data_IF_070457719189
#
_entry.id   IF_070457719189
#
_cell.length_a   1.000
_cell.length_b   1.000
_cell.length_c   1.000
_cell.angle_alpha   90.00
_cell.angle_beta   90.00
_cell.angle_gamma   90.00
#
_symmetry.space_group_name_H-M   'P 1'
#
loop_
_entity.id
_entity.type
_entity.pdbx_description
1 polymer ?
#
# COMPACT_ATOMS: atom_id res chain seq x y z
N UNK A 1 60.36 -19.02 -30.97
CA UNK A 1 61.81 -18.10 -31.15
C UNK A 1 61.03 -17.24 -30.10
N UNK A 2 61.29 -17.34 -28.79
CA UNK A 2 62.58 -16.83 -28.43
C UNK A 2 63.42 -15.32 -28.26
N UNK A 3 63.01 -15.30 -27.48
CA UNK A 3 63.92 -14.15 -26.66
C UNK A 3 64.18 -12.65 -27.29
N UNK A 4 64.53 -11.29 -26.70
CA UNK A 4 65.45 -11.24 -25.36
C UNK A 4 64.77 -10.30 -24.84
N UNK A 5 64.72 -10.02 -23.14
CA UNK A 5 64.91 -8.93 -22.67
C UNK A 5 66.02 -7.68 -22.37
N UNK A 6 65.27 -6.47 -21.69
CA UNK A 6 66.12 -6.04 -20.87
C UNK A 6 65.94 -5.36 -19.93
N UNK A 7 65.76 -5.63 -18.97
CA UNK A 7 65.58 -4.44 -17.46
C UNK A 7 66.44 -3.31 -17.01
N UNK A 8 65.76 -2.60 -16.04
CA UNK A 8 66.66 -1.76 -15.32
C UNK A 8 65.89 -1.32 -14.05
N UNK A 9 65.85 -1.81 -12.91
CA UNK A 9 65.73 -0.86 -11.86
C UNK A 9 66.29 0.22 -11.28
N UNK A 10 65.54 1.31 -10.43
CA UNK A 10 66.58 2.01 -9.52
C UNK A 10 65.79 2.10 -8.04
N UNK A 11 65.96 1.69 -7.48
CA UNK A 11 65.77 1.94 -5.88
C UNK A 11 66.93 2.92 -5.38
N UNK A 12 65.92 4.43 -4.31
CA UNK A 12 66.44 4.63 -3.02
C UNK A 12 65.74 5.72 -2.03
N UNK A 13 66.25 5.65 -0.91
CA UNK A 13 65.49 4.96 0.53
C UNK A 13 65.61 6.90 1.09
N UNK A 14 64.30 6.81 2.28
CA UNK A 14 64.61 7.17 3.14
C UNK A 14 64.48 8.69 3.51
N UNK A 15 63.76 9.70 4.24
CA UNK A 15 63.76 9.80 5.47
C UNK A 15 62.99 10.68 6.40
N UNK A 16 62.57 10.60 7.72
CA UNK A 16 61.25 11.66 8.12
C UNK A 16 61.60 13.29 8.71
N UNK A 17 61.14 13.86 8.65
CA UNK A 17 60.26 14.94 9.58
C UNK A 17 58.72 15.13 9.41
N UNK A 18 57.92 15.27 10.96
CA UNK A 18 56.95 16.45 11.09
C UNK A 18 57.66 17.53 11.08
N UNK A 19 56.08 18.51 10.89
CA UNK A 19 55.99 19.40 11.77
C UNK A 19 54.84 20.00 11.00
N UNK A 20 53.82 20.42 12.54
CA UNK A 20 52.79 21.43 12.86
C UNK A 20 51.84 21.85 11.86
N UNK A 21 50.72 21.74 11.99
CA UNK A 21 49.37 22.59 12.10
C UNK A 21 49.62 24.39 11.66
N UNK A 22 49.02 24.72 10.96
CA UNK A 22 47.99 26.15 10.70
C UNK A 22 46.74 25.95 10.47
N UNK A 23 45.53 26.31 11.64
CA UNK A 23 43.83 26.55 11.52
C UNK A 23 44.52 27.66 10.85
N UNK A 24 43.31 27.60 9.80
CA UNK A 24 42.75 29.42 9.00
C UNK A 24 40.95 29.28 9.42
N UNK A 25 40.84 30.04 10.05
CA UNK A 25 39.45 30.35 11.12
C UNK A 25 38.78 30.93 10.07
N UNK A 26 37.62 30.80 9.50
CA UNK A 26 37.09 31.47 8.11
C UNK A 26 35.42 31.45 8.70
N UNK A 27 35.33 32.78 8.88
CA UNK A 27 33.69 33.53 9.92
C UNK A 27 32.87 33.30 8.96
N UNK A 28 31.40 32.37 9.55
CA UNK A 28 30.32 32.30 9.23
C UNK A 28 29.26 32.83 9.75
N UNK A 29 28.93 33.82 9.85
CA UNK A 29 27.69 34.75 10.59
C UNK A 29 26.81 33.94 10.60
N UNK A 30 26.00 33.46 11.66
CA UNK A 30 24.79 32.62 11.92
C UNK A 30 24.02 33.80 11.91
N UNK A 31 23.21 34.17 10.71
CA UNK A 31 21.81 34.88 10.47
C UNK A 31 20.92 33.94 10.85
N UNK A 32 20.16 33.79 12.08
CA UNK A 32 18.95 33.43 12.79
C UNK A 32 18.09 33.52 11.69
N UNK A 33 17.07 32.93 11.05
CA UNK A 33 15.55 33.24 10.84
C UNK A 33 14.80 32.69 11.99
N UNK A 34 13.30 33.02 11.99
CA UNK A 34 12.68 32.63 12.99
C UNK A 34 11.93 31.96 12.51
N UNK A 35 11.50 30.73 13.67
CA UNK A 35 10.65 29.67 13.00
C UNK A 35 9.39 30.13 12.67
N UNK A 36 8.86 30.03 10.98
CA UNK A 36 7.57 30.23 10.97
C UNK A 36 6.92 29.08 12.08
N UNK A 37 5.58 29.47 12.87
CA UNK A 37 4.79 28.87 13.53
C UNK A 37 3.54 28.23 12.10
N UNK A 38 3.44 27.16 11.92
CA UNK A 38 2.44 26.30 11.42
C UNK A 38 1.66 26.09 11.94
N UNK A 39 1.12 26.81 12.80
CA UNK A 39 -0.50 26.52 13.47
C UNK A 39 -1.30 26.09 12.91
N UNK A 40 -1.65 24.78 11.88
CA UNK A 40 -2.86 24.31 11.76
C UNK A 40 -2.70 23.10 11.76
N UNK A 41 -2.93 22.51 13.24
CA UNK A 41 -3.23 21.17 13.61
C UNK A 41 -4.02 20.27 12.52
N UNK A 42 -3.97 19.79 11.55
CA UNK A 42 -4.86 18.70 11.09
C UNK A 42 -4.86 17.09 12.13
N UNK A 43 -6.34 17.16 12.30
CA UNK A 43 -6.49 16.81 13.56
C UNK A 43 -5.49 14.54 12.86
N UNK A 44 -4.62 14.37 13.32
CA UNK A 44 -4.57 12.98 12.89
C UNK A 44 -5.41 11.89 13.44
N UNK A 45 -5.78 11.57 12.91
CA UNK A 45 -6.90 10.37 12.96
C UNK A 45 -6.34 8.54 13.50
N UNK A 46 -5.12 9.08 14.20
CA UNK A 46 -4.61 7.85 14.60
C UNK A 46 -5.14 7.59 16.30
N UNK A 47 -6.19 6.15 16.53
CA UNK A 47 -6.53 5.52 17.44
C UNK A 47 -7.04 6.67 18.97
N UNK A 48 -8.36 6.74 18.24
CA UNK A 48 -9.11 7.03 19.89
C UNK A 48 -9.89 5.60 20.00
N UNK A 49 -9.09 5.23 20.87
CA UNK A 49 -9.77 3.99 22.44
C UNK A 49 -9.86 5.20 23.39
N UNK A 50 -11.67 5.32 22.83
CA UNK A 50 -12.47 5.97 24.17
C UNK A 50 -14.22 6.38 23.47
N UNK A 51 -15.30 5.75 24.06
CA UNK A 51 -16.29 5.16 24.50
C UNK A 51 -17.06 6.77 23.68
N UNK A 52 -18.02 6.84 22.70
CA UNK A 52 -18.75 7.59 22.72
C UNK A 52 -19.37 6.86 21.45
N UNK A 53 -20.42 5.75 21.80
CA UNK A 53 -21.62 4.36 21.54
C UNK A 53 -22.17 4.85 20.10
N UNK A 54 -21.84 6.14 19.19
CA UNK A 54 -22.96 6.76 18.54
C UNK A 54 -22.23 7.32 17.16
N UNK A 55 -20.92 7.16 17.40
CA UNK A 55 -20.02 8.09 16.19
C UNK A 55 -19.89 6.89 15.03
N UNK A 56 -20.57 7.36 14.12
CA UNK A 56 -20.28 6.52 12.98
C UNK A 56 -19.06 7.32 11.63
N UNK A 57 -17.71 6.95 11.84
CA UNK A 57 -17.14 7.54 11.08
C UNK A 57 -17.56 7.61 9.25
N UNK A 58 -18.16 6.65 9.11
CA UNK A 58 -18.76 6.18 7.59
C UNK A 58 -20.30 6.97 7.32
N UNK A 59 -20.76 7.67 8.10
CA UNK A 59 -21.91 8.08 8.09
C UNK A 59 -22.05 9.22 6.66
N UNK A 60 -23.05 8.99 5.97
CA UNK A 60 -23.42 9.40 5.06
C UNK A 60 -22.52 9.07 3.90
N UNK A 61 -21.73 8.41 4.04
CA UNK A 61 -20.50 7.26 2.76
C UNK A 61 -21.29 6.48 2.50
N UNK A 62 -21.07 5.76 0.82
CA UNK A 62 -21.59 4.70 0.31
C UNK A 62 -20.23 3.32 0.29
N UNK A 63 -19.38 3.65 1.53
CA UNK A 63 -19.09 2.49 2.20
C UNK A 63 -18.28 2.35 3.64
N UNK A 64 -18.33 1.20 3.87
CA UNK A 64 -17.64 1.14 5.59
C UNK A 64 -16.83 0.20 5.23
N UNK A 65 -15.44 0.85 6.28
CA UNK A 65 -13.93 0.22 6.30
C UNK A 65 -14.05 -1.02 7.76
N UNK A 66 -13.87 -2.18 7.84
CA UNK A 66 -13.28 -2.69 8.79
C UNK A 66 -11.73 -3.44 8.35
N UNK A 67 -10.80 -3.09 9.88
CA UNK A 67 -9.78 -3.81 9.93
C UNK A 67 -9.25 -4.67 10.44
N UNK A 68 -8.66 -5.98 10.50
CA UNK A 68 -8.28 -6.89 11.69
C UNK A 68 -6.86 -7.35 10.90
N UNK A 69 -6.09 -7.03 11.96
CA UNK A 69 -4.68 -7.90 11.93
C UNK A 69 -4.44 -8.73 13.13
N UNK A 70 -3.55 -9.51 13.06
CA UNK A 70 -2.94 -10.60 13.91
C UNK A 70 -1.65 -10.98 13.18
N UNK A 71 -0.62 -10.69 14.01
CA UNK A 71 0.97 -10.41 14.24
C UNK A 71 1.25 -12.45 13.91
N UNK A 72 0.92 -13.14 14.03
CA UNK A 72 0.84 -14.46 14.69
C UNK A 72 2.39 -14.80 15.57
N UNK A 73 2.03 -14.74 16.22
CA UNK A 73 3.38 -14.78 17.32
C UNK A 73 4.07 -15.66 17.58
N UNK A 74 3.52 -17.15 16.81
CA UNK A 74 4.09 -18.50 16.56
C UNK A 74 5.21 -18.36 15.46
N UNK A 75 5.03 -17.84 14.70
CA UNK A 75 5.86 -17.71 13.59
C UNK A 75 6.58 -16.19 13.65
N UNK A 76 6.12 -15.37 14.12
CA UNK A 76 6.75 -13.79 13.29
C UNK A 76 6.34 -12.71 15.14
N UNK A 77 7.71 -12.60 15.08
CA UNK A 77 8.46 -11.65 16.22
C UNK A 77 7.66 -10.56 15.55
N UNK A 78 7.54 -9.72 15.17
CA UNK A 78 6.87 -8.68 14.28
C UNK A 78 5.55 -8.27 13.45
N UNK A 79 5.21 -7.22 13.61
CA UNK A 79 3.95 -6.87 13.08
C UNK A 79 4.42 -5.94 11.93
N UNK A 80 5.18 -6.54 10.95
CA UNK A 80 5.96 -5.65 10.01
C UNK A 80 4.55 -5.02 8.67
N UNK A 81 3.49 -5.80 8.65
CA UNK A 81 2.18 -4.78 7.86
C UNK A 81 1.86 -3.38 8.53
N UNK A 82 1.80 -2.70 7.51
CA UNK A 82 0.57 -1.03 7.88
C UNK A 82 -0.54 -1.50 7.00
N UNK A 83 -1.44 -0.66 7.58
CA UNK A 83 -2.62 -0.14 6.61
C UNK A 83 -2.98 1.04 7.30
N UNK A 84 -3.66 1.94 5.72
CA UNK A 84 -4.03 2.98 5.54
C UNK A 84 -5.85 2.98 5.15
N UNK A 85 -6.76 3.82 5.55
CA UNK A 85 -7.86 3.99 4.88
C UNK A 85 -8.34 5.47 5.47
N UNK A 86 -8.52 6.43 4.24
CA UNK A 86 -9.32 7.84 4.36
C UNK A 86 -10.36 7.74 3.68
N UNK A 87 -11.52 8.36 4.90
CA UNK A 87 -13.08 8.56 3.96
C UNK A 87 -12.60 10.40 3.78
N UNK A 88 -13.72 10.48 2.93
CA UNK A 88 -13.40 11.72 1.84
C UNK A 88 -11.83 12.19 1.73
N UNK A 89 -11.66 11.07 0.77
CA UNK A 89 -9.70 11.44 0.54
C UNK A 89 -9.96 12.15 -0.49
N UNK A 90 -8.42 13.11 -0.74
CA UNK A 90 -8.28 14.19 -1.17
C UNK A 90 -9.56 15.34 -1.50
N UNK A 91 -9.84 15.40 0.22
CA UNK A 91 -11.32 16.46 0.52
C UNK A 91 -12.05 16.21 -0.36
N UNK A 92 -11.93 15.11 -1.27
CA UNK A 92 -13.63 15.10 -1.87
C UNK A 92 -14.86 14.41 -1.22
N UNK A 93 -15.87 14.59 -1.18
CA UNK A 93 -17.26 13.86 -0.63
C UNK A 93 -17.26 12.09 -0.96
N UNK A 94 -17.06 11.53 -0.25
CA UNK A 94 -17.36 10.10 -0.75
C UNK A 94 -16.21 8.98 -0.97
N UNK A 95 -15.41 9.84 -1.29
CA UNK A 95 -13.78 9.28 -1.95
C UNK A 95 -13.28 8.39 -0.73
N UNK A 96 -12.84 7.66 -1.35
CA UNK A 96 -12.47 6.24 -0.55
C UNK A 96 -10.98 6.22 -0.59
N UNK A 97 -9.72 6.07 -0.02
CA UNK A 97 -8.27 5.57 -0.01
C UNK A 97 -8.28 4.23 0.46
N UNK A 98 -7.62 3.04 0.34
CA UNK A 98 -7.63 1.94 1.37
C UNK A 98 -6.56 0.91 0.45
N UNK A 99 -5.49 0.98 1.61
CA UNK A 99 -4.61 0.55 1.55
C UNK A 99 -3.67 -0.67 2.70
N UNK A 100 -3.18 -1.57 2.25
CA UNK A 100 -2.44 -2.74 2.73
C UNK A 100 -0.74 -2.27 2.42
N UNK A 101 0.04 -2.54 3.23
CA UNK A 101 1.53 -2.64 3.09
C UNK A 101 1.80 -3.54 4.17
N UNK A 102 2.40 -4.70 3.17
CA UNK A 102 3.40 -5.59 4.13
C UNK A 102 4.90 -5.22 3.91
N UNK A 103 5.10 -5.44 5.09
CA UNK A 103 6.75 -4.97 5.15
C UNK A 103 7.79 -6.11 5.68
N UNK A 104 9.03 -6.14 5.00
CA UNK A 104 9.58 -6.88 4.65
C UNK A 104 11.30 -6.69 5.20
N UNK A 105 11.83 -7.43 6.04
CA UNK A 105 13.22 -6.68 6.30
C UNK A 105 13.62 -5.30 7.21
N UNK A 106 11.83 -5.37 7.72
CA UNK A 106 11.66 -4.05 8.56
C UNK A 106 10.62 -3.60 8.37
N UNK A 107 9.71 -2.58 9.00
CA UNK A 107 8.45 -1.49 9.18
C UNK A 107 8.72 -0.42 8.45
N UNK A 108 10.28 0.17 8.22
CA UNK A 108 10.58 1.24 8.00
C UNK A 108 9.36 1.77 6.57
N UNK A 109 9.74 1.01 5.66
CA UNK A 109 9.08 1.77 4.36
C UNK A 109 7.72 1.23 4.19
N UNK A 110 7.10 0.20 4.70
CA UNK A 110 5.56 0.18 5.19
C UNK A 110 5.30 1.31 5.97
N UNK A 111 5.57 1.41 7.05
CA UNK A 111 4.75 2.99 7.77
C UNK A 111 5.08 3.90 7.30
N UNK A 112 6.22 4.38 6.18
CA UNK A 112 6.89 5.19 5.33
C UNK A 112 5.20 5.47 4.21
N UNK A 113 4.85 4.10 3.81
CA UNK A 113 3.98 4.44 2.50
C UNK A 113 2.47 4.11 3.04
N UNK A 114 2.57 4.04 4.37
CA UNK A 114 1.40 4.08 4.99
C UNK A 114 0.96 5.54 5.41
N UNK A 115 1.77 6.35 5.69
CA UNK A 115 1.69 7.56 6.22
C UNK A 115 2.15 8.60 4.84
N UNK A 116 2.35 8.59 3.76
CA UNK A 116 2.72 9.71 2.95
C UNK A 116 2.27 9.00 1.60
N UNK A 117 1.94 7.82 0.88
CA UNK A 117 1.59 7.43 -0.15
C UNK A 117 -0.03 8.04 -0.58
N UNK A 118 -1.15 8.01 0.30
CA UNK A 118 -1.68 8.73 0.20
C UNK A 118 -1.84 10.37 0.03
N UNK A 119 -1.00 11.01 0.45
CA UNK A 119 -0.59 12.35 0.38
C UNK A 119 -0.15 12.76 -1.09
N UNK A 120 0.94 12.05 -1.58
CA UNK A 120 1.66 12.15 -3.02
C UNK A 120 0.32 11.88 -3.98
N UNK A 121 -0.40 10.59 -3.70
CA UNK A 121 -1.27 10.19 -4.57
C UNK A 121 -2.75 11.66 -5.15
N UNK A 122 -2.91 12.46 -3.73
CA UNK A 122 -3.49 13.58 -3.61
C UNK A 122 -3.29 14.76 -4.39
N UNK A 123 -1.08 14.58 -4.01
CA UNK A 123 -0.64 15.89 -4.60
C UNK A 123 -0.82 15.04 -6.40
N UNK A 124 -0.38 14.09 -6.55
CA UNK A 124 -0.52 13.47 -8.03
C UNK A 124 -1.39 13.58 -9.04
N UNK A 125 -2.97 13.28 -8.31
CA UNK A 125 -4.23 13.83 -8.73
C UNK A 125 -3.94 15.11 -8.88
N UNK A 126 -3.39 16.27 -8.46
CA UNK A 126 -3.14 17.38 -8.30
C UNK A 126 -1.89 18.37 -9.48
N UNK A 127 -0.90 17.64 -9.75
CA UNK A 127 0.19 17.36 -10.39
C UNK A 127 1.40 16.61 -9.87
N UNK A 128 2.75 16.52 -10.70
CA UNK A 128 3.59 15.20 -10.93
C UNK A 128 5.04 15.58 -9.54
N UNK A 129 5.44 14.24 -9.38
CA UNK A 129 6.87 13.78 -9.52
C UNK A 129 7.57 13.74 -8.20
N UNK A 130 8.37 12.46 -7.75
CA UNK A 130 9.12 12.36 -6.43
C UNK A 130 10.26 11.20 -6.62
N UNK A 131 11.24 11.29 -5.80
CA UNK A 131 12.36 10.12 -5.76
C UNK A 131 12.07 8.95 -4.24
N UNK A 132 12.86 8.07 -4.36
CA UNK A 132 12.65 7.40 -3.32
C UNK A 132 14.16 6.28 -2.22
N UNK A 133 13.08 5.23 -1.32
CA UNK A 133 14.11 5.18 -0.37
C UNK A 133 14.20 3.67 0.03
N UNK A 134 15.68 3.34 1.00
CA UNK A 134 16.71 1.89 1.01
C UNK A 134 16.25 0.84 1.29
N UNK A 135 14.48 0.90 2.44
CA UNK A 135 13.72 -0.45 2.32
C UNK A 135 12.90 -0.80 2.15
N UNK A 136 12.12 -2.17 2.12
CA UNK A 136 10.91 -2.81 1.33
C UNK A 136 9.63 -3.04 1.71
N UNK A 137 8.84 -3.17 0.65
CA UNK A 137 7.65 -3.38 1.11
C UNK A 137 6.29 -3.93 -0.40
N UNK A 138 5.68 -4.57 -0.08
CA UNK A 138 4.76 -4.85 -0.83
C UNK A 138 3.36 -3.80 -0.58
N UNK A 139 2.61 -3.44 -1.59
CA UNK A 139 1.16 -2.45 -1.78
C UNK A 139 0.39 -2.45 -2.66
N UNK A 140 -0.59 -2.96 -1.84
CA UNK A 140 -2.48 -2.76 -2.49
C UNK A 140 -2.99 -1.77 -2.21
N UNK A 141 -3.10 -0.89 -2.66
CA UNK A 141 -3.91 0.31 -2.75
C UNK A 141 -5.17 0.70 -3.98
N UNK A 142 -6.22 0.94 -3.07
CA UNK A 142 -7.49 1.03 -3.78
C UNK A 142 -8.05 2.35 -3.77
N UNK A 143 -8.35 3.03 -4.66
CA UNK A 143 -8.93 4.61 -4.74
C UNK A 143 -10.48 4.39 -5.12
N UNK A 144 -11.55 4.51 -4.76
CA UNK A 144 -12.81 4.78 -4.84
C UNK A 144 -13.15 6.03 -5.11
N UNK A 145 -13.26 6.34 -6.34
CA UNK A 145 -14.03 8.20 -6.89
C UNK A 145 -14.90 7.71 -7.68
N UNK A 146 -15.41 8.86 -7.48
CA UNK A 146 -16.61 9.64 -8.72
C UNK A 146 -15.75 10.46 -9.30
N UNK A 147 -16.41 9.64 -10.93
CA UNK A 147 -16.09 10.51 -12.53
C UNK A 147 -17.32 10.95 -12.77
N UNK A 148 -17.18 11.77 -13.54
CA UNK A 148 -18.15 12.52 -14.60
C UNK A 148 -17.88 12.65 -15.76
N UNK A 149 -18.32 12.64 -16.80
CA UNK A 149 -17.86 12.80 -18.36
C UNK A 149 -17.98 14.10 -18.55
N UNK A 150 -18.56 14.97 -17.66
CA UNK A 150 -18.13 16.63 -18.08
C UNK A 150 -17.82 17.08 -16.36
N UNK A 151 -16.71 17.99 -16.66
CA UNK A 151 -16.46 18.87 -15.21
C UNK A 151 -17.30 19.56 -14.73
N UNK A 152 -18.52 19.29 -14.49
CA UNK A 152 -19.45 19.86 -13.58
C UNK A 152 -19.46 18.65 -12.71
N UNK A 153 -19.49 19.79 -11.25
CA UNK A 153 -18.46 19.08 -9.58
C UNK A 153 -20.26 18.93 -9.77
N UNK A 154 -20.31 17.34 -8.37
CA UNK A 154 -21.22 16.98 -8.20
C UNK A 154 -22.06 17.92 -6.79
N UNK A 155 -22.94 17.91 -7.01
CA UNK A 155 -23.82 19.45 -6.63
C UNK A 155 -24.25 18.45 -5.24
N UNK A 156 -23.60 19.31 -4.06
CA UNK A 156 -23.57 18.91 -2.45
C UNK A 156 -24.77 19.64 -2.33
N UNK A 157 -26.24 19.29 -2.60
CA UNK A 157 -27.24 19.49 -1.72
C UNK A 157 -27.38 18.64 -0.44
N UNK A 158 -27.20 19.52 0.50
CA UNK A 158 -27.48 18.87 1.79
C UNK A 158 -29.01 18.27 1.64
N UNK A 159 -29.31 16.78 2.09
CA UNK A 159 -30.90 16.30 1.03
C UNK A 159 -31.78 17.23 1.81
N UNK A 160 -32.67 17.91 1.62
CA UNK A 160 -33.62 18.25 2.81
C UNK A 160 -34.78 17.49 2.40
N UNK A 161 -34.70 16.50 1.88
CA UNK A 161 -35.23 15.40 1.35
C UNK A 161 -35.46 14.11 2.17
N UNK A 162 -34.50 13.82 3.36
CA UNK A 162 -34.00 12.67 3.62
C UNK A 162 -33.04 11.67 3.33
N UNK A 163 -32.45 11.90 2.36
CA UNK A 163 -31.60 10.75 1.68
C UNK A 163 -30.32 10.49 2.26
N UNK A 164 -29.88 8.69 2.42
CA UNK A 164 -29.13 8.24 3.50
C UNK A 164 -27.52 8.55 2.97
N UNK A 165 -27.29 9.55 2.31
CA UNK A 165 -25.98 9.97 1.63
C UNK A 165 -26.27 11.72 1.33
N UNK A 166 -25.16 12.51 1.42
CA UNK A 166 -24.99 13.56 1.42
C UNK A 166 -24.74 13.84 0.15
N UNK A 167 -24.93 12.92 -0.68
CA UNK A 167 -24.53 13.35 -2.60
C UNK A 167 -25.48 12.26 -3.07
N UNK A 168 -26.07 13.36 -4.32
CA UNK A 168 -27.34 12.36 -5.03
C UNK A 168 -26.04 12.16 -6.84
N UNK A 169 -25.57 11.09 -6.93
CA UNK A 169 -25.27 10.76 -8.28
C UNK A 169 -26.43 11.22 -9.61
N UNK A 170 -26.20 11.38 -10.32
CA UNK A 170 -26.65 11.72 -11.86
C UNK A 170 -26.31 10.16 -12.71
N UNK A 171 -27.04 10.30 -13.93
CA UNK A 171 -26.97 9.25 -14.83
C UNK A 171 -25.56 9.72 -15.69
N UNK A 172 -24.71 10.59 -15.58
CA UNK A 172 -23.72 10.59 -16.14
C UNK A 172 -22.50 10.70 -15.00
N UNK A 173 -22.32 9.97 -13.73
CA UNK A 173 -21.69 9.88 -12.80
C UNK A 173 -21.52 8.30 -12.77
N UNK A 174 -19.75 7.89 -12.83
CA UNK A 174 -19.66 6.62 -12.69
C UNK A 174 -18.96 6.60 -10.69
N UNK A 175 -19.29 5.57 -10.46
CA UNK A 175 -18.53 5.11 -9.44
C UNK A 175 -17.27 4.20 -9.66
N UNK A 176 -16.04 4.66 -9.89
CA UNK A 176 -14.61 3.88 -10.60
C UNK A 176 -14.24 3.69 -9.14
N UNK A 177 -13.34 2.66 -9.33
CA UNK A 177 -12.64 2.15 -8.19
C UNK A 177 -11.13 1.80 -9.01
N UNK A 178 -10.08 2.11 -8.69
CA UNK A 178 -8.96 1.93 -8.81
C UNK A 178 -7.80 1.30 -8.40
N UNK A 179 -7.42 0.37 -9.07
CA UNK A 179 -6.29 -0.28 -7.98
C UNK A 179 -5.08 -0.62 -8.62
N UNK A 180 -3.94 -0.30 -7.95
CA UNK A 180 -2.61 -0.43 -7.90
C UNK A 180 -2.03 -1.81 -7.18
N UNK A 181 -1.39 -2.35 -7.62
CA UNK A 181 -0.58 -3.73 -6.46
C UNK A 181 1.18 -3.88 -6.91
N UNK A 182 1.82 -3.37 -6.20
CA UNK A 182 3.29 -3.91 -6.40
C UNK A 182 3.76 -4.83 -5.08
N UNK A 183 4.14 -6.24 -5.41
CA UNK A 183 4.44 -7.12 -4.96
C UNK A 183 3.14 -8.46 -4.57
N UNK A 184 2.80 -8.64 -3.74
CA UNK A 184 2.14 -10.23 -3.57
C UNK A 184 0.86 -10.15 -2.60
N UNK A 185 0.53 -8.77 -1.86
CA UNK A 185 -0.37 -7.91 -1.04
C UNK A 185 -1.82 -8.30 -2.62
N UNK A 186 -2.78 -8.29 -2.67
CA UNK A 186 -3.97 -9.08 -2.82
C UNK A 186 -5.01 -7.81 -2.87
N UNK A 187 -5.65 -7.72 -3.80
CA UNK A 187 -7.41 -6.55 -3.78
C UNK A 187 -8.07 -7.70 -4.17
N UNK A 188 -9.36 -8.18 -3.68
CA UNK A 188 -10.40 -8.67 -4.50
C UNK A 188 -11.67 -8.37 -4.33
N UNK A 189 -12.60 -8.08 -5.77
CA UNK A 189 -13.76 -7.42 -5.35
C UNK A 189 -15.21 -8.63 -5.33
N UNK A 190 -16.35 -8.49 -4.56
CA UNK A 190 -17.47 -9.46 -4.51
C UNK A 190 -18.23 -8.69 -5.63
N UNK A 191 -18.44 -9.51 -6.56
CA UNK A 191 -19.34 -9.27 -7.42
C UNK A 191 -20.63 -10.16 -7.70
N UNK A 192 -22.04 -9.97 -7.08
CA UNK A 192 -23.17 -11.14 -7.38
C UNK A 192 -22.95 -12.09 -6.61
N UNK A 193 -21.90 -12.25 -5.63
CA UNK A 193 -21.53 -13.66 -4.55
C UNK A 193 -19.67 -13.87 -5.44
N UNK A 194 -19.36 -13.91 -6.41
CA UNK A 194 -18.40 -14.09 -7.14
C UNK A 194 -17.14 -13.11 -6.89
N UNK A 195 -15.99 -13.62 -6.53
CA UNK A 195 -15.04 -13.24 -6.61
C UNK A 195 -14.30 -12.81 -7.69
N UNK A 196 -13.71 -11.63 -8.10
CA UNK A 196 -12.89 -11.44 -9.41
C UNK A 196 -11.39 -10.21 -8.39
N UNK A 197 -10.78 -10.89 -8.72
CA UNK A 197 -9.47 -10.61 -8.43
C UNK A 197 -8.91 -9.19 -9.63
N UNK A 198 -8.71 -7.82 -8.30
CA UNK A 198 -8.24 -6.56 -8.79
C UNK A 198 -6.67 -6.43 -8.79
N UNK A 199 -5.80 -7.47 -8.74
CA UNK A 199 -4.53 -7.12 -8.82
C UNK A 199 -3.78 -8.69 -9.25
N UNK A 200 -2.74 -8.58 -9.34
CA UNK A 200 -1.51 -8.89 -10.06
C UNK A 200 -0.58 -9.01 -8.76
N UNK A 201 -0.16 -10.84 -8.41
CA UNK A 201 0.88 -10.97 -7.80
C UNK A 201 1.78 -11.38 -8.07
N UNK A 202 2.92 -10.11 -7.57
CA UNK A 202 4.21 -10.41 -7.90
C UNK A 202 5.54 -11.38 -7.62
N UNK A 203 5.24 -12.56 -7.70
CA UNK A 203 5.67 -13.65 -6.97
C UNK A 203 6.96 -14.67 -7.80
N UNK A 204 7.98 -15.09 -7.50
CA UNK A 204 9.12 -15.34 -7.73
C UNK A 204 8.60 -17.15 -8.42
N UNK A 205 7.44 -17.15 -8.26
CA UNK A 205 6.99 -18.24 -8.46
C UNK A 205 6.29 -18.08 -9.96
N UNK A 206 5.98 -16.76 -10.37
CA UNK A 206 5.23 -16.67 -11.66
C UNK A 206 6.41 -16.65 -12.86
N UNK A 207 5.17 -17.42 -13.66
CA UNK A 207 6.42 -17.38 -15.24
C UNK A 207 6.47 -16.28 -15.83
N UNK A 208 6.14 -14.97 -15.75
CA UNK A 208 6.01 -13.63 -16.73
C UNK A 208 7.41 -13.01 -15.99
N UNK A 209 6.97 -12.68 -14.36
CA UNK A 209 8.17 -12.40 -13.32
C UNK A 209 9.77 -12.73 -13.26
N UNK A 210 9.70 -14.20 -13.61
CA UNK A 210 10.91 -15.00 -13.87
C UNK A 210 11.67 -14.53 -15.10
N UNK A 211 10.81 -15.09 -16.17
CA UNK A 211 11.22 -14.34 -17.58
C UNK A 211 11.94 -13.19 -17.32
N UNK A 212 11.52 -12.15 -16.90
CA UNK A 212 11.93 -10.75 -16.83
C UNK A 212 12.47 -10.36 -16.08
N UNK A 213 13.27 -11.17 -14.85
CA UNK A 213 14.42 -10.88 -13.77
C UNK A 213 15.66 -12.02 -14.93
N UNK A 214 15.16 -12.72 -15.36
CA UNK A 214 16.27 -13.64 -16.26
C UNK A 214 16.45 -12.72 -16.91
N UNK A 215 15.88 -11.98 -18.05
CA UNK A 215 16.19 -11.40 -19.18
C UNK A 215 16.92 -9.79 -18.47
N UNK A 216 17.02 -9.35 -17.19
CA UNK A 216 17.48 -8.50 -16.56
C UNK A 216 18.78 -9.17 -15.86
N UNK A 217 19.22 -10.41 -16.45
CA UNK A 217 20.48 -11.03 -15.66
C UNK A 217 20.43 -11.41 -14.30
N UNK A 218 19.26 -11.64 -14.07
CA UNK A 218 19.07 -11.75 -12.86
C UNK A 218 18.75 -13.61 -12.63
N UNK A 219 18.88 -14.35 -11.73
CA UNK A 219 18.23 -15.78 -11.26
C UNK A 219 17.12 -16.45 -10.47
N UNK A 220 16.28 -16.91 -10.81
CA UNK A 220 15.06 -17.43 -9.64
C UNK A 220 15.48 -18.21 -8.64
N UNK A 221 16.00 -18.88 -7.70
CA UNK A 221 16.64 -20.22 -6.93
C UNK A 221 15.57 -20.02 -5.74
N UNK A 222 15.11 -21.42 -5.76
CA UNK A 222 13.99 -21.76 -4.24
C UNK A 222 12.81 -20.79 -4.21
N UNK A 223 12.13 -20.12 -5.43
CA UNK A 223 11.06 -19.38 -5.89
C UNK A 223 11.77 -18.03 -5.17
N UNK A 224 12.81 -17.98 -5.44
CA UNK A 224 13.24 -16.34 -4.82
C UNK A 224 14.32 -15.66 -5.42
N UNK A 225 14.10 -14.33 -6.05
CA UNK A 225 14.67 -12.88 -6.60
C UNK A 225 16.57 -13.28 -6.04
N UNK A 226 17.37 -13.81 -6.99
CA UNK A 226 18.75 -14.35 -6.66
C UNK A 226 18.87 -14.94 -5.33
N UNK A 227 18.05 -15.69 -4.82
CA UNK A 227 17.98 -16.53 -3.50
C UNK A 227 17.82 -15.53 -2.41
N UNK A 228 16.98 -14.37 -2.93
CA UNK A 228 16.75 -13.55 -1.21
C UNK A 228 15.07 -13.23 -1.65
N UNK A 229 14.92 -12.23 -2.24
CA UNK A 229 13.17 -12.22 -2.32
C UNK A 229 12.19 -12.72 -2.97
N UNK A 230 10.69 -13.46 -2.12
CA UNK A 230 10.22 -14.17 -2.92
C UNK A 230 9.37 -13.44 -3.71
N UNK A 231 9.34 -12.38 -3.57
CA UNK A 231 8.73 -10.96 -4.32
C UNK A 231 9.76 -10.55 -5.55
N UNK A 232 8.89 -10.40 -6.44
CA UNK A 232 9.51 -9.84 -7.58
C UNK A 232 9.10 -8.20 -7.92
N UNK A 233 8.00 -7.40 -7.24
CA UNK A 233 7.99 -6.52 -7.25
C UNK A 233 7.95 -5.48 -6.00
N UNK A 234 8.22 -4.65 -5.62
CA UNK A 234 8.57 -4.09 -4.11
C UNK A 234 8.56 -2.41 -4.28
N UNK A 235 7.89 -1.96 -3.00
CA UNK A 235 8.22 0.05 -2.83
C UNK A 235 9.54 -0.37 -2.39
N UNK A 236 10.67 0.75 -2.78
CA UNK A 236 11.50 0.19 -1.66
C UNK A 236 13.06 -0.39 -1.94
N UNK A 237 13.36 -1.68 -1.19
CA UNK A 237 14.85 -2.50 -1.92
C UNK A 237 16.01 -1.75 -2.48
N UNK A 238 15.88 -0.79 -2.77
CA UNK A 238 17.29 0.08 -3.86
C UNK A 238 18.24 -0.85 -3.67
N UNK A 239 18.67 -2.13 -3.20
CA UNK A 239 19.75 -2.44 -3.19
C UNK A 239 19.12 -3.72 -4.50
N UNK A 240 18.04 -3.83 -4.66
CA UNK A 240 17.96 -4.99 -5.79
C UNK A 240 16.96 -4.50 -6.80
N UNK A 241 16.60 -3.24 -6.75
CA UNK A 241 16.18 -2.31 -8.06
C UNK A 241 16.23 -2.89 -9.30
N UNK A 242 17.11 -3.03 -9.59
CA UNK A 242 17.13 -3.63 -11.23
C UNK A 242 16.49 -4.89 -11.72
N UNK A 243 16.44 -5.64 -10.44
CA UNK A 243 15.41 -6.92 -10.59
C UNK A 243 13.82 -6.87 -10.13
N UNK A 244 14.02 -6.41 -8.52
CA UNK A 244 12.67 -6.11 -7.64
C UNK A 244 12.56 -4.55 -7.94
N UNK A 245 11.80 -4.31 -9.03
CA UNK A 245 10.98 -3.14 -9.58
C UNK A 245 9.57 -2.61 -9.05
N UNK A 246 9.53 -1.57 -8.73
CA UNK A 246 8.30 -0.71 -8.09
C UNK A 246 7.63 -0.52 -8.95
N UNK A 247 7.23 -1.00 -10.23
CA UNK A 247 6.24 -1.33 -11.56
C UNK A 247 4.39 -1.56 -10.53
N UNK A 248 3.75 -1.10 -10.44
CA UNK A 248 2.20 -1.47 -10.11
C UNK A 248 1.93 -2.49 -11.34
N UNK A 249 0.92 -3.04 -10.89
CA UNK A 249 -0.23 -3.43 -12.02
C UNK A 249 -1.63 -2.77 -11.70
N UNK A 250 -1.99 -2.24 -12.77
CA UNK A 250 -2.88 -1.08 -12.37
C UNK A 250 -4.64 -1.70 -13.26
N UNK A 251 -5.40 -1.46 -12.36
CA UNK A 251 -6.94 -1.75 -13.25
C UNK A 251 -7.78 -0.42 -12.94
N UNK A 252 -8.82 -0.32 -13.69
CA UNK A 252 -10.23 0.81 -13.20
C UNK A 252 -11.02 0.23 -13.27
N UNK A 253 -12.17 -0.31 -12.33
CA UNK A 253 -13.39 -0.95 -12.33
C UNK A 253 -14.54 -0.09 -12.03
N UNK A 254 -15.29 0.06 -12.98
CA UNK A 254 -16.83 0.73 -12.70
C UNK A 254 -17.74 -0.33 -11.72
N UNK A 255 -17.90 0.71 -10.44
CA UNK A 255 -18.72 -0.61 -9.46
C UNK A 255 -20.26 0.00 -9.81
N UNK A 256 -21.25 -1.00 -9.79
CA UNK A 256 -22.21 -1.37 -10.03
C UNK A 256 -22.59 -2.29 -8.85
N UNK A 257 -24.59 -1.82 -8.88
CA UNK A 257 -25.18 -2.09 -7.55
C UNK A 257 -24.80 -3.83 -7.42
N UNK A 258 -24.56 -4.55 -8.07
CA UNK A 258 -23.56 -6.16 -8.06
C UNK A 258 -22.82 -6.16 -7.59
N UNK A 259 -21.80 -4.83 -6.87
CA UNK A 259 -20.48 -4.93 -6.34
C UNK A 259 -20.86 -4.97 -4.64
N UNK A 260 -20.47 -6.00 -4.04
CA UNK A 260 -21.04 -6.17 -2.17
C UNK A 260 -19.74 -5.89 -1.49
N UNK A 261 -18.56 -5.57 -1.88
CA UNK A 261 -17.47 -5.24 -0.90
C UNK A 261 -16.21 -5.94 -1.21
N UNK A 262 -15.00 -4.98 -0.80
CA UNK A 262 -13.71 -5.66 -1.38
C UNK A 262 -12.51 -6.17 -0.03
N UNK A 263 -12.45 -7.10 -0.57
CA UNK A 263 -11.18 -7.67 0.54
C UNK A 263 -9.38 -7.60 0.16
N UNK A 264 -8.67 -6.15 0.75
CA UNK A 264 -7.56 -6.15 0.46
C UNK A 264 -6.76 -6.95 1.85
N UNK A 265 -5.40 -7.85 1.17
CA UNK A 265 -5.15 -8.33 2.25
C UNK A 265 -3.33 -8.55 2.27
N UNK A 266 -2.54 -8.93 2.91
CA UNK A 266 -1.42 -9.46 2.42
C UNK A 266 -1.30 -10.57 1.95
N UNK A 267 -0.07 -11.36 1.76
CA UNK A 267 -0.22 -12.77 1.60
C UNK A 267 -0.47 -13.95 2.31
N UNK A 268 -0.43 -13.16 3.84
CA UNK A 268 -0.80 -14.08 5.11
C UNK A 268 -2.25 -14.71 5.26
N UNK A 269 -3.20 -13.91 4.70
CA UNK A 269 -4.35 -14.63 3.87
C UNK A 269 -3.98 -15.55 2.83
N UNK A 270 -3.51 -14.67 2.24
CA UNK A 270 -4.02 -15.26 0.32
C UNK A 270 -3.21 -16.47 0.25
N UNK A 271 -2.04 -16.98 1.08
CA UNK A 271 -0.88 -17.78 0.62
C UNK A 271 -2.07 -19.28 1.15
N UNK A 272 -3.18 -18.96 2.21
CA UNK A 272 -3.68 -20.35 2.16
C UNK A 272 -5.21 -20.54 2.46
N UNK A 273 -5.89 -19.11 1.88
CA UNK A 273 -7.91 -18.89 1.66
C UNK A 273 -7.70 -18.65 -0.14
N UNK A 274 -8.14 -19.24 -0.51
CA UNK A 274 -8.35 -19.15 -2.19
C UNK A 274 -9.55 -17.63 -2.24
N UNK A 275 -9.22 -16.91 -3.04
CA UNK A 275 -9.88 -15.90 -3.43
C UNK A 275 -11.80 -15.83 -3.27
N UNK A 276 -12.30 -17.04 -4.33
CA UNK A 276 -13.61 -17.71 -3.86
C UNK A 276 -14.35 -18.40 -2.41
N UNK A 277 -13.28 -18.66 -1.41
CA UNK A 277 -13.56 -18.69 -0.03
C UNK A 277 -13.71 -17.69 0.84
N UNK A 278 -12.71 -16.72 0.36
CA UNK A 278 -12.68 -15.35 1.41
C UNK A 278 -13.93 -14.61 1.05
N UNK A 279 -14.42 -14.48 -0.24
CA UNK A 279 -15.70 -13.97 -0.65
C UNK A 279 -17.09 -14.52 0.10
N UNK A 280 -16.82 -16.09 -0.34
CA UNK A 280 -17.73 -16.83 0.26
C UNK A 280 -18.08 -16.70 1.71
N UNK A 281 -17.01 -16.37 2.38
CA UNK A 281 -17.01 -16.12 4.08
C UNK A 281 -17.08 -14.91 4.46
N UNK A 282 -16.87 -13.96 3.80
CA UNK A 282 -17.50 -12.26 4.11
C UNK A 282 -18.84 -12.43 3.59
N UNK A 283 -19.04 -13.01 2.60
CA UNK A 283 -20.79 -12.74 2.17
C UNK A 283 -21.82 -13.53 3.11
N UNK A 284 -20.86 -14.77 3.65
CA UNK A 284 -21.91 -15.62 4.31
C UNK A 284 -21.76 -14.55 6.35
N UNK A 285 -20.77 -13.94 6.14
CA UNK A 285 -20.83 -13.12 7.47
C UNK A 285 -22.00 -11.80 7.29
N UNK A 286 -21.77 -11.39 6.23
CA UNK A 286 -22.46 -9.93 5.95
C UNK A 286 -24.06 -10.35 6.67
N UNK A 287 -24.18 -11.57 5.71
CA UNK A 287 -25.83 -12.60 6.11
C UNK A 287 -26.34 -12.87 7.19
N UNK A 288 -25.04 -12.76 8.11
CA UNK A 288 -25.61 -12.80 9.71
C UNK A 288 -25.69 -11.40 10.01
N UNK A 289 -25.13 -10.64 10.05
CA UNK A 289 -25.09 -9.45 10.47
C UNK A 289 -24.14 -8.82 10.99
N UNK A 290 -22.98 -9.52 10.24
CA UNK A 290 -21.22 -8.55 11.40
C UNK A 290 -20.89 -7.89 10.59
N UNK A 291 -20.53 -6.77 11.47
CA UNK A 291 -19.70 -5.35 10.73
C UNK A 291 -19.01 -5.92 9.83
N UNK A 292 -18.24 -4.74 9.08
CA UNK A 292 -16.48 -5.00 8.37
C UNK A 292 -15.49 -5.37 9.33
N UNK A 293 -15.45 -5.07 9.81
CA UNK A 293 -14.24 -5.29 11.21
C UNK A 293 -14.45 -6.92 11.92
N UNK A 294 -15.41 -7.31 11.70
CA UNK A 294 -16.01 -8.63 12.36
C UNK A 294 -15.79 -9.31 10.99
N UNK A 295 -16.22 -9.16 10.13
CA UNK A 295 -15.74 -9.67 9.14
C UNK A 295 -13.92 -10.26 8.90
N UNK A 296 -13.52 -8.89 8.56
CA UNK A 296 -12.15 -8.95 9.00
C UNK A 296 -11.71 -9.87 10.10
N UNK A 297 -11.80 -9.68 10.93
CA UNK A 297 -11.34 -10.57 12.38
C UNK A 297 -11.61 -11.73 11.67
N UNK A 298 -12.74 -12.54 11.22
CA UNK A 298 -12.85 -13.89 11.24
C UNK A 298 -12.49 -14.68 9.34
N UNK A 299 -11.74 -13.39 9.04
CA UNK A 299 -10.53 -13.80 7.94
C UNK A 299 -9.39 -13.93 8.21
N UNK A 300 -9.11 -12.81 9.22
CA UNK A 300 -7.73 -13.07 9.72
C UNK A 300 -7.71 -14.33 10.59
N UNK A 301 -8.79 -14.76 11.58
CA UNK A 301 -8.93 -15.90 12.35
C UNK A 301 -8.89 -17.48 11.24
N UNK A 302 -9.86 -17.53 10.13
CA UNK A 302 -9.14 -18.57 9.46
C UNK A 302 -8.17 -18.62 8.46
N UNK A 303 -7.35 -17.74 8.30
CA UNK A 303 -6.10 -18.55 7.55
C UNK A 303 -5.09 -18.47 8.85
N UNK A 304 -5.14 -18.30 10.03
CA UNK A 304 -4.64 -19.04 11.05
C UNK A 304 -5.00 -20.29 11.76
N UNK A 305 -6.33 -20.76 11.60
CA UNK A 305 -6.90 -21.81 11.66
C UNK A 305 -6.38 -23.36 10.23
N UNK A 306 -6.08 -22.19 9.37
CA UNK A 306 -5.45 -22.98 8.10
C UNK A 306 -3.81 -22.96 8.39
N UNK A 307 -3.37 -22.57 9.22
CA UNK A 307 -1.92 -22.69 9.62
C UNK A 307 -0.91 -21.97 8.89
N UNK A 308 -1.29 -20.65 8.19
CA UNK A 308 -0.48 -19.74 7.80
C UNK A 308 0.81 -19.20 8.86
N UNK A 309 1.74 -18.88 8.20
CA UNK A 309 3.36 -18.82 9.12
C UNK A 309 3.50 -17.17 9.23
N UNK A 310 2.83 -16.38 8.32
CA UNK A 310 2.78 -14.77 8.25
C UNK A 310 2.54 -13.94 9.70
N UNK A 311 2.49 -13.00 9.31
CA UNK A 311 1.70 -11.92 10.00
C UNK A 311 0.09 -11.73 9.13
N UNK A 312 -0.75 -10.96 9.35
CA UNK A 312 -2.14 -11.48 8.20
C UNK A 312 -2.79 -10.36 8.85
N UNK A 313 -2.89 -9.28 7.52
CA UNK A 313 -3.72 -8.17 7.77
C UNK A 313 -5.07 -8.20 6.44
N UNK A 314 -6.14 -8.34 7.16
CA UNK A 314 -7.13 -7.82 6.48
C UNK A 314 -7.93 -6.53 5.78
N UNK A 315 -8.36 -6.14 5.05
CA UNK A 315 -9.17 -5.00 5.12
C UNK A 315 -10.32 -5.49 4.41
N UNK A 316 -11.70 -4.94 4.90
CA UNK A 316 -12.56 -5.16 3.68
C UNK A 316 -13.63 -4.07 3.95
N UNK A 317 -13.79 -3.67 3.14
CA UNK A 317 -14.45 -2.53 2.68
C UNK A 317 -16.01 -3.00 1.99
N UNK A 318 -16.71 -2.63 3.17
CA UNK A 318 -18.61 -2.87 2.32
C UNK A 318 -18.87 -1.93 1.74
N UNK A 319 -19.36 -2.25 0.22
CA UNK A 319 -20.02 -1.25 -0.52
C UNK A 319 -21.02 -1.28 0.17
N UNK A 320 -22.32 0.42 -0.57
CA UNK A 320 -23.70 0.61 -0.67
C UNK A 320 -24.07 0.74 -1.27
N UNK A 321 -24.77 -0.41 -1.89
CA UNK A 321 -25.18 -0.31 -3.48
C UNK A 321 -26.76 0.31 -3.45
N UNK A 322 -27.28 1.13 -2.24
CA UNK A 322 -28.40 2.25 -2.47
C UNK A 322 -27.68 3.42 -3.24
N UNK A 323 -26.31 3.51 -3.45
CA UNK A 323 -26.09 4.41 -3.52
C UNK A 323 -26.14 4.62 -5.58
N UNK A 324 -26.88 3.86 -5.93
CA UNK A 324 -27.22 3.44 -7.12
C UNK A 324 -28.52 3.73 -7.32
N UNK A 325 -29.36 3.80 -6.23
CA UNK A 325 -31.25 4.07 -6.46
C UNK A 325 -31.41 5.06 -6.69
#
# INVERSE_FOLDING_TARGET
>A
MASTDTDNSKTVSSSTSSPSTPTKTATTKTTATPPIQSSLEVPSLANNSANDSNYDPFAGLSFRVGVAENKNTTFRNKMEDVHTYIANFAERVDWGYFAIFDGHAGKDTARWCGNNLHTLLEEEIDRNSDEGSKSGCTAAVAVLRWESDNEEPVSHTKSQDGGKFDFKPTKNHKRLLYTSNVGDSRIVLCRAGQAYRLSYDHKATDTHEINRIEDNGGLVLKNRVNGVLAVTRSLGDTYMKSLVIGVPFTTATEITADDEFIIIACDGLWDVVSDKHACKLAAESFKQGYSPSQVAKKLCQFAIELSTTDNVTVMVVQLDNDVFS
#
